data_IF_521280553284
#
_entry.id   IF_521280553284
#
_cell.length_a   1.000
_cell.length_b   1.000
_cell.length_c   1.000
_cell.angle_alpha   90.00
_cell.angle_beta   90.00
_cell.angle_gamma   90.00
#
_symmetry.space_group_name_H-M   'P 1'
#
loop_
_entity.id
_entity.type
_entity.pdbx_description
1 polymer ?
#
# COMPACT_ATOMS: atom_id res chain seq x y z
N UNK A 1 1.97 -3.24 22.52
CA UNK A 1 2.46 -2.36 21.40
C UNK A 1 1.78 -1.66 20.78
N UNK A 2 1.62 -0.23 21.20
CA UNK A 2 0.32 -0.09 19.93
C UNK A 2 1.10 1.66 19.50
N UNK A 3 2.15 1.91 18.96
CA UNK A 3 2.75 2.40 18.79
C UNK A 3 4.33 1.96 17.61
N UNK A 4 3.45 1.30 16.76
CA UNK A 4 4.61 0.41 15.57
C UNK A 4 4.32 0.54 14.09
N UNK A 5 5.01 0.63 13.56
CA UNK A 5 5.54 0.81 12.28
C UNK A 5 4.92 -0.38 11.62
N UNK A 6 3.86 -0.27 11.10
CA UNK A 6 3.12 -0.97 10.35
C UNK A 6 2.61 -1.05 8.34
N UNK A 7 2.49 -1.73 7.80
CA UNK A 7 2.23 -2.24 6.88
C UNK A 7 0.83 -2.79 6.44
N UNK A 8 -0.14 -1.45 6.05
CA UNK A 8 -1.46 -1.86 5.56
C UNK A 8 -1.80 -2.23 4.77
N UNK A 9 -2.46 -3.27 4.31
CA UNK A 9 -3.08 -3.45 2.52
C UNK A 9 -4.00 -3.43 2.70
N UNK A 10 -4.86 -3.21 1.79
CA UNK A 10 -6.39 -2.93 1.31
C UNK A 10 -7.27 -2.04 0.62
N UNK A 11 -8.23 -2.34 0.06
CA UNK A 11 -9.20 -1.08 -0.53
C UNK A 11 -9.62 -0.33 0.33
N UNK A 12 -9.23 1.01 -0.50
CA UNK A 12 -10.30 1.81 0.55
C UNK A 12 -11.76 2.22 0.13
N UNK A 13 -12.46 2.21 1.00
CA UNK A 13 -13.55 2.01 0.63
C UNK A 13 -14.64 3.68 0.70
N UNK A 14 -13.68 4.42 1.26
CA UNK A 14 -14.27 5.98 1.04
C UNK A 14 -13.27 6.77 1.27
N UNK A 15 -12.73 7.89 0.81
CA UNK A 15 -12.38 8.92 1.04
C UNK A 15 -12.89 10.01 0.88
N UNK A 16 -12.38 11.11 2.37
CA UNK A 16 -13.40 12.22 2.66
C UNK A 16 -12.71 13.21 2.76
N UNK A 17 -12.83 14.39 2.65
CA UNK A 17 -11.91 16.03 2.89
C UNK A 17 -12.60 16.79 3.63
N UNK A 18 -12.14 16.94 4.63
CA UNK A 18 -12.30 18.06 6.04
C UNK A 18 -10.85 18.86 5.96
N UNK A 19 -11.52 19.93 6.42
CA UNK A 19 -10.52 21.54 6.86
C UNK A 19 -9.22 21.34 6.30
N UNK A 20 -9.53 20.59 4.53
CA UNK A 20 -8.15 20.91 4.24
C UNK A 20 -7.37 19.74 4.01
N UNK A 21 -7.51 18.58 4.57
CA UNK A 21 -6.69 17.58 4.75
C UNK A 21 -7.81 16.25 4.11
N UNK A 22 -6.94 15.42 3.97
CA UNK A 22 -8.35 14.10 3.15
C UNK A 22 -7.61 12.91 4.05
N UNK A 23 -8.93 12.25 4.58
CA UNK A 23 -8.70 10.84 5.38
C UNK A 23 -9.17 9.41 4.12
N UNK A 24 -8.49 8.38 4.42
CA UNK A 24 -9.13 7.21 3.33
C UNK A 24 -9.29 6.09 4.97
N UNK A 25 -10.75 5.45 4.28
CA UNK A 25 -11.23 4.83 5.21
C UNK A 25 -11.09 3.41 4.63
N UNK A 26 -10.54 2.22 5.42
CA UNK A 26 -10.62 0.97 4.66
C UNK A 26 -11.53 0.17 5.16
N UNK A 27 -12.55 0.52 5.93
CA UNK A 27 -13.44 -0.38 6.66
C UNK A 27 -14.97 0.20 6.56
N UNK A 28 -15.74 -0.43 7.12
CA UNK A 28 -17.60 0.09 7.49
C UNK A 28 -17.35 1.26 8.80
N UNK A 29 -16.39 0.58 10.13
CA UNK A 29 -16.03 1.13 11.05
C UNK A 29 -14.87 1.60 11.46
N UNK A 30 -15.30 2.94 11.13
CA UNK A 30 -13.31 3.81 11.96
C UNK A 30 -13.19 3.46 13.05
N UNK A 31 -13.95 2.44 14.12
CA UNK A 31 -13.26 2.57 15.59
C UNK A 31 -12.37 1.26 15.69
N UNK A 32 -12.76 0.50 14.55
CA UNK A 32 -12.36 -0.89 14.10
C UNK A 32 -10.99 -0.98 12.96
N UNK A 33 -11.38 -0.61 12.14
CA UNK A 33 -10.71 -0.31 10.26
C UNK A 33 -9.45 1.20 10.85
N UNK A 34 -8.58 0.81 9.83
CA UNK A 34 -7.44 1.73 9.86
C UNK A 34 -8.20 3.00 9.04
N UNK A 35 -7.81 4.08 9.15
CA UNK A 35 -7.73 5.20 8.62
C UNK A 35 -6.35 5.83 8.09
N UNK A 36 -6.12 6.49 7.34
CA UNK A 36 -4.97 7.27 6.93
C UNK A 36 -5.64 8.57 6.51
N UNK A 37 -4.86 9.69 7.39
CA UNK A 37 -4.78 10.93 7.50
C UNK A 37 -3.33 11.39 6.60
N UNK A 38 -4.43 12.36 5.52
CA UNK A 38 -3.25 12.67 4.86
C UNK A 38 -3.19 14.83 4.79
N UNK A 39 -2.16 14.92 5.96
CA UNK A 39 -2.52 16.69 5.96
C UNK A 39 -2.47 17.19 4.93
N UNK A 40 -3.32 18.97 5.11
CA UNK A 40 -3.21 19.80 3.96
C UNK A 40 -1.35 20.04 3.14
N UNK A 41 -0.79 19.70 4.41
CA UNK A 41 0.89 20.01 3.91
C UNK A 41 0.83 19.27 2.52
N UNK A 42 1.32 17.65 3.53
CA UNK A 42 1.16 16.35 2.80
C UNK A 42 0.52 16.53 1.59
N UNK A 43 -0.85 16.96 0.97
CA UNK A 43 -2.15 16.72 0.19
C UNK A 43 -1.45 17.68 -0.99
N UNK A 44 -0.26 18.25 -0.62
CA UNK A 44 0.51 19.47 -1.52
C UNK A 44 1.48 18.76 -2.47
N UNK A 45 2.27 18.34 -1.63
CA UNK A 45 2.92 17.14 -1.85
C UNK A 45 2.84 15.65 -2.78
N UNK A 46 1.62 15.38 -2.53
CA UNK A 46 1.04 14.53 -3.28
C UNK A 46 0.65 14.87 -4.72
N UNK A 47 -0.23 15.88 -4.77
CA UNK A 47 -0.42 16.68 -6.25
C UNK A 47 1.13 17.24 -6.83
N UNK A 48 1.93 17.77 -5.99
CA UNK A 48 3.12 17.65 -6.49
C UNK A 48 4.08 16.75 -7.75
N UNK A 49 4.03 15.50 -7.16
CA UNK A 49 4.10 14.41 -7.09
C UNK A 49 3.53 14.18 -8.69
N UNK A 50 2.17 14.48 -9.39
CA UNK A 50 0.89 14.21 -9.94
C UNK A 50 0.26 12.89 -9.18
N UNK A 51 0.14 12.64 -8.09
CA UNK A 51 -0.95 11.82 -7.40
C UNK A 51 -2.02 12.43 -7.20
N UNK A 52 -3.15 12.30 -7.18
CA UNK A 52 -4.63 12.63 -6.14
C UNK A 52 -5.31 11.81 -5.63
N UNK A 53 -4.85 11.69 -4.39
CA UNK A 53 -5.30 11.15 -2.76
C UNK A 53 -7.18 10.83 -3.46
N UNK A 54 -7.53 11.45 -3.71
CA UNK A 54 -8.98 11.06 -3.84
C UNK A 54 -9.24 9.93 -4.84
N UNK A 55 -8.01 9.94 -6.00
CA UNK A 55 -8.14 8.33 -6.38
C UNK A 55 -8.19 7.49 -6.05
N UNK A 56 -7.87 7.41 -4.68
CA UNK A 56 -7.65 6.17 -4.53
C UNK A 56 -9.13 5.80 -3.94
N UNK A 57 -10.08 6.24 -3.89
CA UNK A 57 -11.35 6.03 -3.41
C UNK A 57 -11.67 4.45 -4.09
N UNK A 58 -12.03 3.26 -3.80
CA UNK A 58 -12.19 2.11 -4.24
C UNK A 58 -10.87 1.53 -5.52
N UNK A 59 -9.79 1.88 -5.06
CA UNK A 59 -8.79 1.29 -5.29
C UNK A 59 -8.15 0.54 -4.14
N UNK A 60 -7.20 -0.42 -4.23
CA UNK A 60 -6.03 -1.49 -3.61
C UNK A 60 -5.12 -0.83 -3.29
N UNK A 61 -4.59 -0.39 -1.71
CA UNK A 61 -3.49 0.05 -1.79
C UNK A 61 -2.88 -0.55 -0.23
N UNK A 62 -1.73 0.30 -0.62
CA UNK A 62 -0.28 -0.51 0.75
C UNK A 62 -0.21 0.56 1.07
N UNK A 63 -0.40 0.95 2.48
CA UNK A 63 0.50 2.16 3.26
C UNK A 63 1.29 1.54 4.25
N UNK A 64 2.41 2.61 4.61
CA UNK A 64 3.28 2.66 5.20
C UNK A 64 3.30 3.77 6.23
N UNK A 65 3.07 2.71 7.65
CA UNK A 65 3.38 4.48 8.62
C UNK A 65 3.24 3.54 9.68
N UNK A 66 3.32 4.35 11.02
CA UNK A 66 3.07 4.98 12.26
C UNK A 66 1.61 4.43 12.61
N UNK A 67 1.17 3.34 13.51
CA UNK A 67 -0.30 3.25 13.47
C UNK A 67 0.14 4.16 14.74
N UNK A 68 -0.97 5.10 15.11
CA UNK A 68 -1.75 5.63 16.73
C UNK A 68 -2.68 5.52 16.44
N UNK A 69 -2.77 6.20 17.73
CA UNK A 69 -4.51 5.66 18.56
C UNK A 69 -4.91 7.34 18.47
N UNK A 70 -5.63 7.89 17.42
CA UNK A 70 -6.74 9.05 17.59
C UNK A 70 -8.04 8.89 17.14
N UNK A 71 -8.94 8.63 18.12
CA UNK A 71 -10.44 8.00 17.82
C UNK A 71 -10.28 6.30 17.14
N UNK A 72 -8.77 6.08 16.46
CA UNK A 72 -9.03 4.71 16.39
C UNK A 72 -7.73 4.33 16.01
N UNK A 73 -7.30 3.27 15.30
CA UNK A 73 -5.88 3.06 14.71
C UNK A 73 -6.08 4.00 13.23
N UNK A 74 -5.03 4.67 13.27
CA UNK A 74 -4.51 5.93 12.31
C UNK A 74 -3.00 5.90 11.64
N UNK A 75 -3.24 5.90 10.85
CA UNK A 75 -1.65 6.32 10.15
C UNK A 75 -1.69 7.67 9.58
N UNK A 76 -0.89 8.60 10.15
CA UNK A 76 -0.21 9.78 9.12
C UNK A 76 0.49 9.60 7.95
N UNK A 77 0.02 9.79 6.71
CA UNK A 77 0.11 10.32 5.62
C UNK A 77 0.80 11.26 5.44
N UNK A 78 2.27 11.46 5.37
CA UNK A 78 3.19 12.88 5.50
C UNK A 78 4.01 13.29 4.08
N UNK A 79 4.24 11.88 3.03
CA UNK A 79 4.68 11.92 1.84
C UNK A 79 4.17 10.79 0.93
N UNK A 80 4.02 10.94 -0.32
CA UNK A 80 3.40 10.41 -1.31
C UNK A 80 4.36 8.83 -1.24
N UNK A 81 5.03 8.58 -1.08
CA UNK A 81 5.90 7.28 -1.20
C UNK A 81 5.25 6.41 0.30
N UNK A 82 4.63 6.72 0.92
CA UNK A 82 4.04 5.92 2.17
C UNK A 82 2.83 5.15 1.69
N UNK A 83 2.56 5.77 0.30
CA UNK A 83 1.17 5.30 -0.36
C UNK A 83 1.44 4.43 -1.75
N UNK A 84 0.97 3.10 -1.80
CA UNK A 84 0.96 2.70 -3.13
C UNK A 84 0.01 1.88 -3.49
N UNK A 85 -0.59 1.76 -5.00
CA UNK A 85 -1.85 1.48 -5.24
C UNK A 85 -1.10 0.44 -5.94
N UNK A 86 -2.15 -0.74 -5.53
CA UNK A 86 -1.60 -2.17 -5.82
C UNK A 86 -2.31 -2.54 -6.98
N UNK A 87 -3.64 -2.46 -7.40
CA UNK A 87 -4.82 -2.19 -9.01
C UNK A 87 -3.74 -2.01 -10.05
N UNK A 88 -2.66 -1.47 -10.22
CA UNK A 88 -2.14 -1.00 -11.44
C UNK A 88 -0.67 -2.07 -11.35
N UNK A 89 -0.58 -2.94 -10.54
CA UNK A 89 0.39 -4.06 -11.04
C UNK A 89 -0.48 -4.92 -11.95
N UNK A 90 -0.70 -5.24 -13.36
CA UNK A 90 -0.80 -5.87 -14.13
C UNK A 90 0.05 -7.47 -13.41
N UNK A 91 -1.02 -8.81 -13.49
CA UNK A 91 -0.54 -9.86 -12.77
C UNK A 91 1.01 -9.85 -12.40
N UNK A 92 1.50 -10.07 -10.96
CA UNK A 92 2.96 -10.06 -10.69
C UNK A 92 3.66 -11.06 -11.75
N UNK A 93 4.37 -10.42 -12.16
CA UNK A 93 5.46 -11.30 -13.66
C UNK A 93 5.84 -11.86 -12.64
N UNK A 94 5.19 -13.10 -12.54
CA UNK A 94 5.66 -14.49 -11.63
C UNK A 94 7.59 -14.12 -12.18
N UNK A 95 8.42 -14.47 -11.43
CA UNK A 95 9.76 -14.65 -11.70
C UNK A 95 9.41 -16.02 -11.94
N UNK A 96 10.01 -15.59 -13.49
CA UNK A 96 10.01 -17.10 -14.03
C UNK A 96 11.90 -17.81 -13.43
N UNK A 97 11.19 -19.34 -13.48
CA UNK A 97 12.30 -19.91 -13.00
C UNK A 97 13.31 -19.88 -13.69
N UNK A 98 14.50 -19.65 -13.63
CA UNK A 98 15.99 -19.44 -14.51
C UNK A 98 15.36 -21.03 -14.79
N UNK A 99 15.46 -21.68 -16.15
CA UNK A 99 15.36 -22.66 -16.01
C UNK A 99 16.91 -23.01 -16.29
N UNK A 100 16.81 -23.59 -14.86
CA UNK A 100 17.72 -24.61 -14.29
C UNK A 100 18.48 -25.35 -15.40
N UNK A 101 19.68 -25.67 -16.36
CA UNK A 101 20.23 -26.41 -17.21
C UNK A 101 19.71 -27.62 -16.98
N UNK A 102 19.68 -28.27 -17.96
CA UNK A 102 19.41 -29.94 -18.16
C UNK A 102 20.80 -30.14 -17.53
N UNK A 103 20.79 -31.55 -16.68
CA UNK A 103 22.39 -32.22 -16.38
C UNK A 103 22.67 -32.56 -17.61
N UNK A 104 24.05 -32.33 -18.39
CA UNK A 104 24.45 -32.55 -19.04
C UNK A 104 24.40 -34.60 -19.23
N UNK A 105 24.00 -34.81 -20.24
CA UNK A 105 23.67 -36.44 -20.39
C UNK A 105 25.09 -37.19 -20.02
N UNK A 106 25.15 -38.04 -18.84
CA UNK A 106 25.79 -39.03 -18.50
C UNK A 106 25.47 -40.17 -19.00
N UNK A 107 25.24 -40.39 -20.62
CA UNK A 107 25.15 -41.73 -21.42
C UNK A 107 26.81 -42.45 -21.09
N UNK A 108 27.13 -43.49 -20.79
CA UNK A 108 28.15 -44.51 -21.72
C UNK A 108 29.16 -43.93 -20.25
N UNK A 109 29.58 -45.78 -19.94
CA UNK A 109 29.93 -46.64 -20.33
C UNK A 109 29.67 -47.97 -18.77
N UNK A 110 29.27 -48.85 -19.08
CA UNK A 110 29.19 -50.37 -18.33
C UNK A 110 30.20 -50.93 -18.35
N UNK A 111 31.25 -51.38 -17.46
CA UNK A 111 31.98 -52.56 -17.30
C UNK A 111 32.86 -51.87 -15.72
#
# INVERSE_FOLDING_TARGET
>A
DRDSFQIVEGRVLRVSKAGGDAYLDFGEDWRTDVTVHIGRAALREFVAAGIDPLSYEGRTVRVRGWVGLRAGPLIEATHPEQIERLDEAGPPLRPTPRPSAPPPDLSDDEE
#
